data_IF_347658620420
#
_entry.id   IF_347658620420
#
_cell.length_a   1.000
_cell.length_b   1.000
_cell.length_c   1.000
_cell.angle_alpha   90.00
_cell.angle_beta   90.00
_cell.angle_gamma   90.00
#
_symmetry.space_group_name_H-M   'P 1'
#
loop_
_entity.id
_entity.type
_entity.pdbx_description
1 polymer ?
#
# COMPACT_ATOMS: atom_id res chain seq x y z
N UNK A 1 19.39 -6.53 -19.49
CA UNK A 1 19.45 -6.00 -18.33
C UNK A 1 18.65 -5.57 -16.88
N UNK A 2 18.57 -6.17 -16.23
CA UNK A 2 17.06 -5.64 -15.04
C UNK A 2 17.90 -4.14 -14.85
N UNK A 3 16.78 -3.20 -14.52
CA UNK A 3 17.29 -1.94 -13.87
C UNK A 3 17.49 -1.83 -12.73
N UNK A 4 18.36 -0.64 -12.56
CA UNK A 4 18.96 -0.01 -11.01
C UNK A 4 17.21 -0.29 -9.85
N UNK A 5 16.28 0.28 -10.99
CA UNK A 5 15.26 0.60 -9.98
C UNK A 5 14.44 -0.65 -9.53
N UNK A 6 14.41 -1.36 -10.29
CA UNK A 6 13.82 -3.04 -10.38
C UNK A 6 14.74 -3.65 -9.23
N UNK A 7 15.92 -3.89 -8.95
CA UNK A 7 16.74 -4.45 -8.13
C UNK A 7 16.43 -3.87 -6.77
N UNK A 8 16.79 -2.35 -6.39
CA UNK A 8 16.71 -1.62 -5.69
C UNK A 8 15.26 -2.40 -4.82
N UNK A 9 14.24 -2.09 -5.28
CA UNK A 9 12.84 -2.52 -4.90
C UNK A 9 13.07 -4.12 -4.16
N UNK A 10 13.40 -5.00 -5.52
CA UNK A 10 13.48 -6.01 -5.11
C UNK A 10 14.22 -6.54 -3.78
N UNK A 11 15.59 -6.20 -3.47
CA UNK A 11 16.61 -5.94 -2.52
C UNK A 11 15.41 -5.54 -1.19
N UNK A 12 14.76 -4.76 -1.13
CA UNK A 12 13.50 -4.54 -0.21
C UNK A 12 13.71 -2.93 0.15
N UNK A 13 14.32 -1.97 -0.68
CA UNK A 13 14.52 -0.85 -0.81
C UNK A 13 12.95 -0.10 -0.41
N UNK A 14 12.95 0.67 1.04
CA UNK A 14 11.72 1.39 1.49
C UNK A 14 11.83 2.24 0.63
N UNK A 15 12.57 3.18 -0.03
CA UNK A 15 13.11 4.75 -0.67
C UNK A 15 12.86 4.56 -1.55
N UNK A 16 13.24 3.14 -2.69
CA UNK A 16 12.91 3.11 -3.88
C UNK A 16 11.41 2.59 -4.41
N UNK A 17 10.52 1.46 -3.53
CA UNK A 17 9.31 1.17 -3.52
C UNK A 17 8.65 3.18 -3.40
N UNK A 18 8.65 3.22 -2.18
CA UNK A 18 7.86 4.58 -1.73
C UNK A 18 8.08 5.72 -3.18
N UNK A 19 9.71 5.96 -3.57
CA UNK A 19 9.28 6.85 -4.84
C UNK A 19 8.84 6.47 -6.01
N UNK A 20 8.77 5.20 -6.62
CA UNK A 20 8.35 4.46 -7.53
C UNK A 20 6.55 4.34 -7.18
N UNK A 21 6.17 3.93 -6.11
CA UNK A 21 4.70 3.95 -6.07
C UNK A 21 4.36 5.87 -6.31
N UNK A 22 4.59 6.77 -6.00
CA UNK A 22 4.36 7.69 -6.39
C UNK A 22 4.75 8.31 -7.67
N UNK A 23 5.36 7.86 -8.28
CA UNK A 23 5.30 7.82 -9.48
C UNK A 23 4.38 7.49 -10.18
N UNK A 24 4.10 6.34 -10.07
CA UNK A 24 2.61 5.34 -10.03
C UNK A 24 1.32 5.62 -10.23
N UNK A 25 1.28 6.84 -9.33
CA UNK A 25 0.29 7.86 -8.90
C UNK A 25 0.26 8.57 -9.31
N UNK A 26 1.23 9.55 -9.79
CA UNK A 26 1.33 10.50 -10.77
C UNK A 26 1.52 10.27 -12.10
N UNK A 27 1.35 9.37 -12.67
CA UNK A 27 1.37 8.72 -14.22
C UNK A 27 2.48 8.97 -14.94
N UNK A 28 3.63 9.37 -14.12
CA UNK A 28 5.37 9.06 -14.42
C UNK A 28 5.15 8.14 -16.11
N UNK A 29 5.50 8.85 -17.33
CA UNK A 29 5.67 7.97 -18.34
C UNK A 29 7.02 7.04 -18.04
N UNK A 30 6.62 5.36 -18.66
CA UNK A 30 7.72 4.62 -18.45
C UNK A 30 7.69 3.74 -17.23
N UNK A 31 6.77 3.91 -15.99
CA UNK A 31 6.11 3.21 -14.66
C UNK A 31 5.93 2.01 -15.01
N UNK A 32 4.86 1.47 -16.33
CA UNK A 32 4.33 0.17 -16.92
C UNK A 32 5.45 -0.80 -17.05
N UNK A 33 6.45 -0.48 -18.05
CA UNK A 33 7.56 -0.97 -18.19
C UNK A 33 8.34 -1.52 -17.23
N UNK A 34 8.94 -0.25 -16.34
CA UNK A 34 8.93 -1.15 -14.58
C UNK A 34 8.18 -2.08 -13.88
N UNK A 35 7.10 -1.52 -13.82
CA UNK A 35 6.18 -3.12 -13.60
C UNK A 35 5.95 -4.55 -14.36
N UNK A 36 6.27 -4.30 -15.15
CA UNK A 36 6.47 -5.64 -15.90
C UNK A 36 7.59 -6.12 -15.88
N UNK A 37 9.09 -5.53 -15.18
CA UNK A 37 9.70 -6.19 -14.90
C UNK A 37 9.88 -6.32 -13.85
N UNK A 38 9.02 -5.89 -12.88
CA UNK A 38 8.90 -6.44 -10.89
C UNK A 38 7.85 -7.82 -11.11
N UNK A 39 6.72 -8.24 -12.04
CA UNK A 39 6.40 -8.98 -11.61
C UNK A 39 7.22 -10.09 -11.60
N UNK A 40 8.20 -10.47 -11.83
CA UNK A 40 8.94 -11.50 -12.23
C UNK A 40 9.86 -11.64 -10.62
N UNK A 41 9.93 -10.65 -9.32
CA UNK A 41 9.55 -10.59 -8.28
C UNK A 41 9.05 -10.70 -7.28
N UNK A 42 7.45 -10.46 -7.95
CA UNK A 42 6.03 -10.76 -7.07
C UNK A 42 5.37 -12.14 -7.26
N UNK A 43 4.85 -12.32 -6.60
CA UNK A 43 3.65 -13.73 -6.28
C UNK A 43 4.32 -14.67 -5.32
N UNK A 44 4.91 -14.09 -4.18
CA UNK A 44 5.11 -14.74 -3.20
C UNK A 44 4.71 -14.02 -1.51
N UNK A 45 3.69 -13.45 -1.89
CA UNK A 45 3.42 -12.68 -0.61
C UNK A 45 1.62 -12.85 -0.26
N UNK A 46 1.47 -12.91 0.83
CA UNK A 46 -0.18 -12.90 1.23
C UNK A 46 -0.49 -11.69 0.81
N UNK A 47 -1.57 -11.79 0.02
CA UNK A 47 -2.31 -10.37 -0.16
C UNK A 47 -3.62 -10.91 0.36
N UNK A 48 -4.08 -9.22 1.30
CA UNK A 48 -5.03 -9.97 1.70
C UNK A 48 -5.72 -8.21 2.02
N UNK A 49 -7.27 -8.33 1.38
CA UNK A 49 -8.09 -7.32 1.35
C UNK A 49 -8.88 -7.05 2.86
N UNK A 50 -8.91 -5.85 3.33
CA UNK A 50 -9.87 -5.42 4.34
C UNK A 50 -11.27 -4.42 4.38
N UNK A 51 -12.01 -4.58 4.13
CA UNK A 51 -13.17 -3.87 3.62
C UNK A 51 -14.19 -3.52 4.51
N UNK A 52 -15.20 -2.83 4.85
CA UNK A 52 -16.41 -2.71 5.22
C UNK A 52 -16.79 -1.12 5.75
N UNK A 53 -18.22 -1.08 6.57
CA UNK A 53 -18.93 0.18 6.54
C UNK A 53 -17.55 1.26 7.16
N UNK A 54 -17.31 2.74 7.31
CA UNK A 54 -17.14 3.36 7.68
C UNK A 54 -17.26 3.46 9.11
N UNK A 55 -16.63 3.57 10.36
CA UNK A 55 -16.64 3.23 11.75
C UNK A 55 -16.82 1.99 11.50
N UNK A 56 -16.35 0.90 10.77
CA UNK A 56 -16.92 -0.44 11.60
C UNK A 56 -15.55 -1.01 12.07
N UNK A 57 -14.28 -0.18 12.69
CA UNK A 57 -13.02 -0.86 13.20
C UNK A 57 -11.65 -1.28 12.39
N UNK A 58 -11.82 -0.98 10.77
CA UNK A 58 -11.02 -1.49 9.81
C UNK A 58 -9.42 -1.61 10.23
N UNK A 59 -9.26 0.08 10.49
CA UNK A 59 -7.78 0.59 10.62
C UNK A 59 -7.29 -0.26 12.23
N UNK A 60 -8.50 -0.27 13.35
CA UNK A 60 -7.97 -0.60 14.31
C UNK A 60 -7.82 -2.12 14.39
N UNK A 61 -8.33 -2.85 13.45
CA UNK A 61 -8.28 -4.25 13.06
C UNK A 61 -6.94 -4.91 12.47
N UNK A 62 -6.66 -3.56 11.71
CA UNK A 62 -5.66 -3.55 10.84
C UNK A 62 -4.64 -3.43 11.83
N UNK A 63 -4.34 -2.39 12.92
CA UNK A 63 -3.35 -2.03 14.01
C UNK A 63 -2.99 -3.17 14.55
N UNK A 64 -4.37 -4.13 14.94
CA UNK A 64 -3.59 -4.92 15.92
C UNK A 64 -3.20 -6.36 15.31
N UNK A 65 -3.45 -6.31 13.90
CA UNK A 65 -3.04 -7.57 13.10
C UNK A 65 -1.60 -7.71 12.52
N UNK A 66 -1.17 -5.86 12.09
CA UNK A 66 0.32 -5.91 11.96
C UNK A 66 1.08 -6.05 13.28
N UNK A 67 0.69 -5.53 14.20
CA UNK A 67 1.70 -5.81 15.54
C UNK A 67 1.24 -7.39 16.06
N UNK A 68 0.24 -8.18 15.61
CA UNK A 68 0.30 -9.41 15.67
C UNK A 68 1.70 -10.19 14.68
N UNK A 69 1.36 -9.94 13.45
CA UNK A 69 2.47 -10.60 12.92
C UNK A 69 3.75 -10.22 12.83
N UNK A 70 3.99 -8.63 13.00
CA UNK A 70 5.13 -8.38 13.41
C UNK A 70 6.04 -8.89 14.82
N UNK A 71 5.26 -9.13 15.68
CA UNK A 71 5.61 -9.53 17.64
C UNK A 71 6.95 -10.51 16.79
N UNK A 72 6.97 -11.54 16.30
CA UNK A 72 8.18 -12.20 15.96
C UNK A 72 9.34 -11.65 15.49
N UNK A 73 8.72 -10.37 14.94
CA UNK A 73 10.14 -9.79 13.95
C UNK A 73 10.50 -10.78 12.64
N UNK A 74 10.32 -12.12 12.43
CA UNK A 74 10.36 -12.81 11.56
C UNK A 74 9.49 -12.33 10.27
N UNK A 75 8.18 -12.04 10.00
CA UNK A 75 7.33 -11.82 9.04
C UNK A 75 7.25 -10.02 8.65
N UNK A 76 7.42 -9.69 7.56
CA UNK A 76 7.66 -8.56 6.93
C UNK A 76 6.26 -7.97 6.51
N UNK A 77 5.88 -6.75 6.80
CA UNK A 77 4.07 -6.50 6.79
C UNK A 77 3.98 -5.25 5.69
N UNK A 78 3.47 -5.35 4.58
CA UNK A 78 3.35 -4.46 3.79
C UNK A 78 1.37 -3.61 4.07
N UNK A 79 1.67 -2.50 3.90
CA UNK A 79 0.24 -1.69 4.03
C UNK A 79 -0.11 -1.37 3.06
N UNK A 80 -1.12 -1.16 2.07
CA UNK A 80 -1.57 -0.27 1.37
C UNK A 80 -3.15 0.62 2.18
N UNK A 81 -3.19 1.37 2.60
CA UNK A 81 -4.46 2.11 2.92
C UNK A 81 -4.64 3.51 1.90
N UNK A 82 -6.22 2.71 1.28
CA UNK A 82 -6.76 3.83 0.67
C UNK A 82 -7.65 4.89 0.78
N UNK A 83 -7.43 5.64 1.17
CA UNK A 83 -8.23 7.10 2.10
C UNK A 83 -8.73 7.99 0.83
N UNK A 84 -10.41 8.74 1.34
CA UNK A 84 -10.77 9.87 0.30
C UNK A 84 -9.43 10.87 -0.15
N UNK A 85 -10.10 10.95 -1.07
CA UNK A 85 -8.99 12.07 -2.06
C UNK A 85 -9.25 13.59 -1.40
N UNK A 86 -8.13 14.14 -1.09
CA UNK A 86 -8.04 15.89 -0.22
C UNK A 86 -8.45 16.74 -1.35
N UNK A 87 -9.87 17.42 -1.75
CA UNK A 87 -10.28 18.44 -2.26
C UNK A 87 -9.34 19.57 -2.71
N UNK A 88 -7.98 19.55 -2.20
CA UNK A 88 -7.25 20.72 -2.57
C UNK A 88 -6.19 20.19 -3.09
N UNK A 89 -5.82 18.82 -2.66
CA UNK A 89 -4.60 18.71 -3.47
C UNK A 89 -4.45 17.17 -4.07
N UNK A 90 -5.42 16.80 -4.23
CA UNK A 90 -5.68 15.09 -4.52
C UNK A 90 -5.21 14.03 -4.25
N UNK A 91 -4.00 14.26 -3.32
CA UNK A 91 -3.41 12.92 -2.48
C UNK A 91 -4.81 12.38 -1.35
N UNK A 92 -3.92 11.54 -0.82
CA UNK A 92 -4.94 11.05 0.44
C UNK A 92 -4.79 11.79 1.57
N UNK A 93 -5.64 11.72 2.30
CA UNK A 93 -5.74 12.33 3.86
C UNK A 93 -5.32 11.69 4.94
N UNK A 94 -4.49 10.63 4.85
CA UNK A 94 -3.87 10.04 5.76
C UNK A 94 -4.32 9.66 6.79
N UNK A 95 -5.71 9.79 7.11
CA UNK A 95 -6.06 9.69 8.30
C UNK A 95 -6.01 8.17 8.84
N UNK A 96 -6.12 7.05 7.95
CA UNK A 96 -6.41 5.73 8.53
C UNK A 96 -4.78 5.00 8.91
N UNK A 97 -3.70 5.49 8.59
CA UNK A 97 -2.21 5.51 8.78
C UNK A 97 -1.84 5.92 9.79
N UNK A 98 -2.46 7.28 10.36
CA UNK A 98 -2.34 7.87 11.72
C UNK A 98 -3.00 6.52 13.26
N UNK A 99 -3.72 5.76 12.60
CA UNK A 99 -4.88 4.88 13.10
C UNK A 99 -3.70 3.23 13.76
N UNK A 100 -3.35 3.12 12.69
CA UNK A 100 -2.36 1.77 12.10
C UNK A 100 -1.07 2.00 12.59
N UNK A 101 -0.36 3.54 13.31
CA UNK A 101 0.68 3.24 13.73
C UNK A 101 0.95 3.20 15.44
N UNK A 102 1.72 2.06 15.84
CA UNK A 102 1.74 1.84 17.37
C UNK A 102 3.48 2.34 17.56
N UNK A 103 3.88 2.05 18.16
CA UNK A 103 4.89 2.06 18.50
C UNK A 103 5.96 0.85 17.86
N UNK A 104 5.57 0.00 17.14
CA UNK A 104 6.37 -0.50 16.58
C UNK A 104 6.57 0.20 14.38
N UNK A 105 7.26 0.40 14.48
CA UNK A 105 8.08 0.92 13.18
C UNK A 105 8.79 0.61 13.18
N UNK A 106 9.54 -0.63 12.88
CA UNK A 106 10.58 -1.13 12.60
C UNK A 106 10.57 -1.06 10.71
N UNK A 107 11.81 -1.81 10.36
CA UNK A 107 12.36 -2.04 8.60
C UNK A 107 11.27 -3.15 8.40
N UNK A 108 10.69 -4.13 9.08
CA UNK A 108 9.65 -5.05 8.59
C UNK A 108 8.78 -4.44 8.28
N UNK A 109 8.41 -3.17 8.73
CA UNK A 109 6.78 -2.59 8.20
C UNK A 109 7.07 -1.85 7.47
N UNK A 110 6.26 -1.26 6.34
CA UNK A 110 5.83 -0.39 5.40
C UNK A 110 4.31 -0.14 4.66
N UNK A 111 3.79 1.20 4.71
CA UNK A 111 2.87 1.40 5.16
C UNK A 111 2.83 2.37 4.43
N UNK A 112 2.13 2.16 2.74
CA UNK A 112 1.81 3.27 2.46
C UNK A 112 -0.01 3.99 1.69
N UNK A 113 -0.08 5.23 1.54
CA UNK A 113 -1.39 6.05 1.76
C UNK A 113 -1.73 5.89 0.02
N UNK A 114 -2.50 5.64 0.29
CA UNK A 114 -3.27 6.22 -1.88
C UNK A 114 -4.32 6.59 -1.58
N UNK A 115 -4.54 7.84 -2.79
CA UNK A 115 -5.69 8.50 -2.82
C UNK A 115 -6.77 7.54 -3.73
N UNK A 116 -7.73 7.94 -3.32
CA UNK A 116 -9.01 7.09 -4.12
C UNK A 116 -9.22 7.56 -5.59
N UNK A 117 -8.85 9.10 -5.52
CA UNK A 117 -9.46 9.69 -6.82
C UNK A 117 -10.50 9.88 -7.91
N UNK A 118 -11.53 9.62 -6.68
CA UNK A 118 -12.91 9.20 -7.52
C UNK A 118 -13.08 7.93 -8.38
N UNK A 119 -12.19 7.57 -7.94
CA UNK A 119 -12.51 5.74 -8.75
C UNK A 119 -13.71 5.07 -7.39
N UNK A 120 -14.65 4.74 -8.21
CA UNK A 120 -16.01 3.40 -7.86
C UNK A 120 -15.12 2.64 -6.98
N UNK A 121 -15.98 1.71 -5.67
CA UNK A 121 -15.62 0.61 -5.19
C UNK A 121 -14.62 0.79 -4.53
N UNK A 122 -14.21 1.97 -3.66
CA UNK A 122 -13.52 2.49 -2.58
C UNK A 122 -11.82 1.51 -2.45
N UNK A 123 -11.65 1.90 -4.23
CA UNK A 123 -9.98 1.66 -4.18
C UNK A 123 -9.66 2.17 -5.06
N UNK A 124 -8.32 2.57 -5.13
CA UNK A 124 -7.37 3.15 -6.02
C UNK A 124 -7.48 2.88 -7.43
N UNK A 125 -7.17 3.38 -8.73
CA UNK A 125 -6.64 2.60 -9.83
C UNK A 125 -5.56 2.00 -9.58
N UNK A 126 -4.55 2.78 -8.32
CA UNK A 126 -3.61 2.00 -8.41
C UNK A 126 -2.83 1.36 -7.58
N UNK A 127 -4.17 0.69 -7.23
CA UNK A 127 -4.23 -0.34 -5.46
C UNK A 127 -3.22 -1.50 -5.51
N UNK A 128 -3.60 -1.95 -7.29
CA UNK A 128 -3.00 -3.33 -7.88
C UNK A 128 -1.72 -3.24 -7.92
N UNK A 129 -1.39 -1.90 -8.51
CA UNK A 129 0.52 -1.84 -8.94
C UNK A 129 0.97 -1.56 -7.47
N UNK A 130 0.84 -0.69 -6.57
CA UNK A 130 1.06 -0.68 -4.86
C UNK A 130 1.21 -2.13 -4.55
N UNK A 131 0.50 -2.58 -4.37
CA UNK A 131 0.18 -4.66 -4.04
C UNK A 131 1.64 -5.04 -4.93
N UNK A 132 1.98 -4.98 -5.84
CA UNK A 132 2.03 -5.45 -6.63
C UNK A 132 4.19 -5.60 -5.94
N UNK A 133 4.07 -3.81 -5.87
CA UNK A 133 5.66 -3.15 -5.23
C UNK A 133 6.12 -4.10 -4.24
N UNK A 134 5.09 -3.94 -3.02
CA UNK A 134 5.55 -4.53 -1.77
C UNK A 134 5.47 -5.76 -2.10
N UNK A 135 4.84 -6.50 -2.65
CA UNK A 135 5.33 -8.35 -3.02
C UNK A 135 6.62 -8.50 -3.35
N UNK A 136 6.88 -7.64 -4.90
CA UNK A 136 8.08 -7.62 -4.87
C UNK A 136 9.59 -6.99 -4.25
N UNK A 137 8.91 -6.30 -3.15
CA UNK A 137 9.70 -5.63 -2.42
C UNK A 137 10.01 -7.19 -1.26
N UNK A 138 9.62 -8.28 -1.31
CA UNK A 138 9.49 -9.20 -0.39
C UNK A 138 9.28 -9.03 0.79
N UNK A 139 7.36 -8.34 0.59
CA UNK A 139 6.74 -8.36 2.08
C UNK A 139 6.29 -9.83 1.92
N UNK A 140 6.25 -10.50 3.36
CA UNK A 140 5.35 -11.76 3.01
C UNK A 140 4.20 -11.82 3.34
N UNK A 141 3.09 -10.48 3.90
CA UNK A 141 2.19 -10.36 3.79
C UNK A 141 1.72 -8.85 3.37
N UNK A 142 0.83 -8.27 2.42
CA UNK A 142 0.08 -7.17 2.59
C UNK A 142 -1.16 -6.77 2.36
N UNK A 143 -1.49 -6.01 3.61
CA UNK A 143 -2.58 -5.76 3.47
C UNK A 143 -3.45 -4.41 2.42
N UNK A 144 -4.54 -4.93 1.93
CA UNK A 144 -4.72 -3.20 1.52
C UNK A 144 -5.91 -3.16 2.24
N UNK A 145 -6.38 -2.27 2.90
CA UNK A 145 -7.45 -1.63 3.53
C UNK A 145 -8.15 -0.54 2.34
N UNK A 146 -9.43 -0.99 1.91
CA UNK A 146 -10.39 -0.10 1.12
C UNK A 146 -11.07 1.55 2.15
N UNK A 147 -11.30 2.41 1.06
CA UNK A 147 -12.53 3.17 2.03
C UNK A 147 -12.98 2.90 2.29
N UNK A 148 -13.70 3.10 3.74
CA UNK A 148 -15.04 2.57 3.68
C UNK A 148 -16.46 3.00 3.03
N UNK A 149 -17.33 1.89 3.05
CA UNK A 149 -18.84 1.98 2.54
C UNK A 149 -19.32 3.51 2.32
N UNK A 150 -19.52 4.10 1.79
CA UNK A 150 -20.66 5.13 2.26
C UNK A 150 -19.70 6.77 2.24
N UNK A 151 -18.18 6.32 2.21
CA UNK A 151 -17.33 7.66 2.03
C UNK A 151 -16.85 7.60 0.30
N UNK A 152 -17.01 6.50 -0.34
CA UNK A 152 -16.31 6.55 -1.60
C UNK A 152 -17.34 7.43 -2.57
N UNK A 153 -18.85 7.56 -2.71
CA UNK A 153 -20.05 8.53 -2.94
C UNK A 153 -20.26 9.20 -2.94
N UNK A 154 -18.86 10.31 -2.05
CA UNK A 154 -19.09 11.64 -1.58
C UNK A 154 -18.39 12.81 -2.80
N UNK A 155 -18.81 12.67 -3.81
CA UNK A 155 -18.46 13.17 -5.05
C UNK A 155 -19.79 14.36 -5.89
#
# INVERSE_FOLDING_TARGET
MESELVQKISEGSVAAAARFIRDIENEIPGTADTLEELKKHAGHGFLVGVTGAAGAGKSTLLGALIRFFRKSKEMTVGVVAVDPSSPVTGGALLGDRIRMQGEEIDEGLFIRSLASRGWKGGLSKTAGDALLVMDAMGKDIVFIEAVGSGQADVD
#
